data_IF_672205967260
#
_entry.id   IF_672205967260
#
_cell.length_a   1.000
_cell.length_b   1.000
_cell.length_c   1.000
_cell.angle_alpha   90.00
_cell.angle_beta   90.00
_cell.angle_gamma   90.00
#
_symmetry.space_group_name_H-M   'P 1'
#
loop_
_entity.id
_entity.type
_entity.pdbx_description
1 polymer ?
#
# COMPACT_ATOMS: atom_id res chain seq x y z
N UNK A 1 -16.23 8.08 0.54
CA UNK A 1 -15.91 7.81 -0.33
C UNK A 1 -14.54 6.80 -0.55
N UNK A 2 -14.36 6.05 -1.35
CA UNK A 2 -13.12 5.51 -1.46
C UNK A 2 -12.15 5.92 -2.00
N UNK A 3 -10.60 5.25 -1.62
CA UNK A 3 -9.41 5.90 -2.52
C UNK A 3 -8.73 4.40 -2.56
N UNK A 4 -8.62 4.45 -3.98
CA UNK A 4 -7.50 3.02 -4.45
C UNK A 4 -5.69 3.53 -4.70
N UNK A 5 -5.32 2.98 -3.78
CA UNK A 5 -3.95 3.14 -4.36
C UNK A 5 -2.82 2.16 -4.67
N UNK A 6 -2.31 2.09 -6.03
CA UNK A 6 -1.60 1.07 -6.39
C UNK A 6 -0.22 1.29 -5.54
N UNK A 7 0.49 0.26 -5.01
CA UNK A 7 1.62 0.33 -3.98
C UNK A 7 2.71 -0.25 -4.76
N UNK A 8 3.27 0.94 -5.50
CA UNK A 8 4.52 0.06 -6.36
C UNK A 8 6.02 -0.15 -5.35
N UNK A 9 6.39 -1.08 -5.95
CA UNK A 9 7.81 -1.33 -5.12
C UNK A 9 8.55 -2.17 -5.78
N UNK A 10 9.57 -2.14 -5.25
CA UNK A 10 11.09 -2.30 -6.19
C UNK A 10 12.53 -2.71 -4.88
N UNK A 11 13.13 -4.05 -5.44
CA UNK A 11 14.14 -4.74 -4.32
C UNK A 11 13.72 -4.77 -2.81
N UNK A 12 12.13 -4.74 -2.64
CA UNK A 12 11.66 -5.49 -1.66
C UNK A 12 11.66 -3.89 -0.63
N UNK A 13 10.79 -3.21 -1.37
CA UNK A 13 10.48 -2.05 -0.57
C UNK A 13 9.82 -1.35 -1.08
N UNK A 14 8.75 -0.10 -0.71
CA UNK A 14 7.82 0.09 -1.03
C UNK A 14 8.44 1.64 -1.76
N UNK A 15 8.04 2.00 -2.83
CA UNK A 15 8.26 3.42 -3.64
C UNK A 15 7.57 4.36 -3.10
N UNK A 16 8.69 5.22 -2.73
CA UNK A 16 8.23 6.60 -2.49
C UNK A 16 7.35 7.30 -2.47
N UNK A 17 6.85 7.31 -3.78
CA UNK A 17 5.87 8.06 -4.39
C UNK A 17 4.61 7.28 -3.63
N UNK A 18 4.16 6.55 -3.40
CA UNK A 18 3.15 5.23 -3.18
C UNK A 18 2.95 5.30 -1.80
N UNK A 19 3.80 5.37 -1.15
CA UNK A 19 4.06 5.90 0.67
C UNK A 19 3.72 7.65 0.77
N UNK A 20 4.30 8.48 -0.17
CA UNK A 20 3.59 9.85 -0.02
C UNK A 20 2.09 9.77 -0.52
N UNK A 21 1.23 8.95 -1.42
CA UNK A 21 -0.08 8.94 -1.33
C UNK A 21 -0.87 8.27 -0.62
N UNK A 22 -0.18 7.26 0.28
CA UNK A 22 -0.78 6.85 1.41
C UNK A 22 -1.10 7.77 2.81
N UNK A 23 0.42 8.62 2.86
CA UNK A 23 -0.08 9.38 3.59
C UNK A 23 -0.99 10.81 3.59
N UNK A 24 -0.97 11.51 2.55
CA UNK A 24 -1.81 12.18 1.91
C UNK A 24 -3.20 11.68 2.41
N UNK A 25 -3.25 10.43 1.62
CA UNK A 25 -4.79 9.51 2.04
C UNK A 25 -5.31 9.87 3.30
N UNK A 26 -4.32 9.54 4.12
CA UNK A 26 -4.64 9.87 6.17
C UNK A 26 -5.31 10.76 6.11
N UNK A 27 -4.59 11.53 5.65
CA UNK A 27 -5.21 13.09 5.85
C UNK A 27 -6.39 13.62 5.13
N UNK A 28 -7.09 12.73 4.81
CA UNK A 28 -8.35 13.23 3.54
C UNK A 28 -9.50 12.84 4.21
N UNK A 29 -9.72 12.06 5.24
CA UNK A 29 -11.04 11.71 5.83
C UNK A 29 -12.10 10.40 4.97
N UNK A 30 -10.98 9.86 4.24
CA UNK A 30 -11.34 8.96 3.05
C UNK A 30 -11.39 7.43 3.51
N UNK A 31 -11.95 6.54 2.83
CA UNK A 31 -11.31 5.35 3.12
C UNK A 31 -10.80 4.79 2.12
N UNK A 32 -9.34 4.15 2.59
CA UNK A 32 -7.88 4.03 2.24
C UNK A 32 -7.92 2.86 1.67
N UNK A 33 -7.90 2.02 0.52
CA UNK A 33 -7.21 1.10 -0.04
C UNK A 33 -5.84 0.64 -0.38
N UNK A 34 -5.17 0.18 -0.04
CA UNK A 34 -4.05 -0.17 -0.83
C UNK A 34 -3.92 -1.17 -1.79
N UNK A 35 -3.00 -1.48 -3.02
CA UNK A 35 -2.91 -2.90 -3.37
C UNK A 35 -1.62 -3.07 -3.97
N UNK A 36 -1.24 -4.13 -3.06
CA UNK A 36 0.19 -4.30 -3.58
C UNK A 36 0.09 -5.39 -4.50
N UNK A 37 0.84 -5.59 -5.73
CA UNK A 37 0.97 -7.02 -6.66
C UNK A 37 2.13 -7.25 -6.54
N UNK A 38 2.22 -8.77 -6.52
CA UNK A 38 4.12 -9.08 -6.97
C UNK A 38 4.11 -10.84 -6.57
N UNK A 39 5.21 -11.07 -6.26
CA UNK A 39 4.84 -12.87 -6.33
C UNK A 39 4.89 -13.22 -5.17
N UNK A 40 4.34 -14.70 -4.88
CA UNK A 40 3.88 -15.14 -3.32
C UNK A 40 4.97 -15.12 -2.39
N UNK A 41 4.85 -14.97 -1.41
CA UNK A 41 5.98 -14.50 0.00
C UNK A 41 6.73 -13.49 -0.19
N UNK A 42 6.78 -12.37 -1.42
CA UNK A 42 7.77 -11.79 -1.43
C UNK A 42 6.85 -10.13 -0.99
N UNK A 43 5.03 -10.32 -0.51
CA UNK A 43 4.96 -9.10 -0.17
C UNK A 43 4.81 -8.54 1.74
N UNK A 44 5.34 -9.40 2.28
CA UNK A 44 5.31 -9.68 3.94
C UNK A 44 5.61 -8.31 4.02
N UNK A 45 6.98 -8.30 4.12
CA UNK A 45 7.63 -7.01 4.64
C UNK A 45 6.69 -5.85 3.92
N UNK A 46 6.18 -5.78 2.86
CA UNK A 46 6.18 -4.78 2.18
C UNK A 46 4.81 -4.07 2.60
N UNK A 47 3.58 -5.16 3.48
CA UNK A 47 2.76 -5.35 3.98
C UNK A 47 2.67 -4.32 5.46
N UNK A 48 3.87 -4.56 6.47
CA UNK A 48 4.04 -4.36 7.42
C UNK A 48 4.60 -2.61 7.18
N UNK A 49 5.46 -2.42 6.31
CA UNK A 49 5.60 -0.97 5.63
C UNK A 49 4.60 -0.04 5.77
N UNK A 50 3.60 -1.02 4.76
CA UNK A 50 2.54 -0.39 4.36
C UNK A 50 1.11 0.30 5.26
N UNK A 51 1.27 -0.92 6.31
CA UNK A 51 0.35 -0.85 7.67
C UNK A 51 0.76 0.36 8.80
N UNK A 52 2.06 0.86 8.29
CA UNK A 52 2.40 2.22 9.16
C UNK A 52 1.52 3.64 8.83
N UNK A 53 1.00 3.73 7.48
CA UNK A 53 -0.08 4.21 7.33
C UNK A 53 -1.49 4.07 7.24
N UNK A 54 -1.62 3.08 8.47
CA UNK A 54 -3.17 2.30 8.42
C UNK A 54 -4.20 2.72 7.38
N UNK A 55 -3.95 2.46 6.41
CA UNK A 55 -4.77 1.84 5.19
C UNK A 55 -5.96 1.06 6.05
N UNK A 56 -7.76 1.67 5.40
CA UNK A 56 -8.69 0.30 5.93
C UNK A 56 -8.15 -0.81 5.36
N UNK A 57 -7.99 -1.50 3.98
CA UNK A 57 -7.46 -2.67 3.63
C UNK A 57 -6.66 -2.35 2.75
N UNK A 58 -5.61 -3.70 3.03
CA UNK A 58 -4.85 -3.89 1.86
C UNK A 58 -5.19 -4.93 1.42
N UNK A 59 -5.13 -5.05 -0.04
CA UNK A 59 -4.97 -6.03 -1.07
C UNK A 59 -3.93 -6.70 -1.56
N UNK A 60 -3.66 -7.76 -1.62
CA UNK A 60 -2.36 -8.51 -1.96
C UNK A 60 -2.86 -8.76 -3.14
N UNK A 61 -2.13 -8.77 -4.48
CA UNK A 61 -2.38 -9.62 -5.58
C UNK A 61 -1.30 -10.34 -6.19
N UNK A 62 -1.43 -11.82 -5.73
CA UNK A 62 0.00 -12.84 -5.91
C UNK A 62 0.06 -12.98 -7.10
N UNK A 63 1.07 -13.29 -7.78
CA UNK A 63 0.96 -13.88 -9.57
C UNK A 63 2.20 -14.51 -9.69
#
# INVERSE_FOLDING_TARGET
MKVLIFCEHHDGKVKKGSLELLSNAATWGVETHAILLGAPGKLDGLTAEINKFAPHTIHLAES
#
